data_IF_255402140884
#
_entry.id   IF_255402140884
#
_cell.length_a   1.000
_cell.length_b   1.000
_cell.length_c   1.000
_cell.angle_alpha   90.00
_cell.angle_beta   90.00
_cell.angle_gamma   90.00
#
_symmetry.space_group_name_H-M   'P 1'
#
loop_
_entity.id
_entity.type
_entity.pdbx_description
1 polymer ?
#
# COMPACT_ATOMS: atom_id res chain seq x y z
N UNK A 1 6.50 4.39 17.05
CA UNK A 1 4.63 4.37 17.11
C UNK A 1 4.23 4.26 16.15
N UNK A 2 2.68 3.37 15.75
CA UNK A 2 1.64 2.81 15.01
C UNK A 2 1.10 3.99 14.05
N UNK A 3 1.19 4.65 12.64
CA UNK A 3 0.74 4.51 11.93
C UNK A 3 -0.04 3.83 10.91
N UNK A 4 -1.85 4.50 10.52
CA UNK A 4 -2.45 3.81 9.25
C UNK A 4 -2.39 4.43 8.00
N UNK A 5 -1.57 4.26 7.61
CA UNK A 5 -1.49 4.63 5.91
C UNK A 5 -2.95 4.12 5.17
N UNK A 6 -3.65 5.49 4.63
CA UNK A 6 -4.75 4.63 3.67
C UNK A 6 -4.57 5.50 2.12
N UNK A 7 -4.62 4.66 1.38
CA UNK A 7 -4.21 5.33 0.39
C UNK A 7 -5.46 5.46 -0.66
N UNK A 8 -5.86 5.92 -1.47
CA UNK A 8 -6.87 5.53 -2.92
C UNK A 8 -5.94 5.70 -4.48
N UNK A 9 -6.45 4.43 -4.72
CA UNK A 9 -6.43 4.46 -5.99
C UNK A 9 -7.13 5.69 -7.16
N UNK A 10 -5.81 6.04 -7.82
CA UNK A 10 -6.60 7.17 -8.73
C UNK A 10 -7.45 6.46 -9.92
N UNK A 11 -8.32 6.94 -10.97
CA UNK A 11 -9.33 6.29 -11.64
C UNK A 11 -8.14 5.30 -12.89
N UNK A 12 -9.03 4.28 -12.90
CA UNK A 12 -8.29 3.74 -14.48
C UNK A 12 -6.82 2.96 -13.91
N UNK A 13 -6.77 3.12 -12.99
CA UNK A 13 -5.22 2.92 -12.49
C UNK A 13 -4.37 1.51 -12.76
N UNK A 14 -5.82 0.42 -12.95
CA UNK A 14 -5.21 -0.94 -12.62
C UNK A 14 -3.59 -1.66 -13.12
N UNK A 15 -3.61 -1.40 -14.43
CA UNK A 15 -2.33 -1.31 -14.89
C UNK A 15 -1.10 -0.88 -14.45
N UNK A 16 -1.28 0.04 -13.88
CA UNK A 16 0.06 1.26 -13.16
C UNK A 16 -0.12 -0.20 -12.17
N UNK A 17 -0.63 0.12 -11.06
CA UNK A 17 -0.97 -0.63 -10.18
C UNK A 17 -0.39 -1.99 -10.16
N UNK A 18 -0.98 -2.94 -11.23
CA UNK A 18 -0.17 -4.27 -11.51
C UNK A 18 1.16 -3.91 -12.18
N UNK A 19 1.81 -3.03 -12.72
CA UNK A 19 3.20 -2.56 -12.79
C UNK A 19 4.01 -2.95 -11.61
N UNK A 20 3.66 -1.46 -10.68
CA UNK A 20 4.42 -1.18 -9.80
C UNK A 20 4.65 -2.27 -8.52
N UNK A 21 3.55 -3.17 -8.85
CA UNK A 21 2.95 -4.01 -7.47
C UNK A 21 4.71 -4.61 -6.82
N UNK A 22 4.99 -5.17 -7.66
CA UNK A 22 6.02 -5.75 -7.07
C UNK A 22 7.58 -4.66 -6.13
N UNK A 23 7.79 -3.79 -6.82
CA UNK A 23 8.05 -2.71 -5.71
C UNK A 23 7.77 -2.15 -4.57
N UNK A 24 6.34 -2.35 -4.32
CA UNK A 24 5.41 -2.05 -3.15
C UNK A 24 5.38 -3.18 -2.69
N UNK A 25 5.29 -3.99 -3.30
CA UNK A 25 5.47 -5.33 -2.05
C UNK A 25 6.70 -5.02 -1.30
N UNK A 26 8.18 -5.24 -1.90
CA UNK A 26 9.48 -5.65 -1.46
C UNK A 26 9.77 -4.46 -0.37
N UNK A 27 8.99 -3.10 -0.65
CA UNK A 27 9.10 -2.06 0.67
C UNK A 27 8.08 -2.93 1.65
N UNK A 28 7.09 -3.44 1.40
CA UNK A 28 6.21 -4.26 2.92
C UNK A 28 6.88 -5.50 3.72
N UNK A 29 7.88 -6.21 2.43
CA UNK A 29 8.43 -7.12 3.48
C UNK A 29 9.89 -6.82 4.36
N UNK A 30 10.16 -5.74 3.46
CA UNK A 30 11.23 -5.15 4.56
C UNK A 30 10.74 -4.23 5.60
N UNK A 31 9.60 -3.81 5.86
CA UNK A 31 9.03 -3.50 6.91
C UNK A 31 8.52 -4.85 7.93
N UNK A 32 8.00 -5.88 6.94
CA UNK A 32 7.97 -7.29 7.95
C UNK A 32 9.24 -7.75 8.30
N UNK A 33 9.64 -7.59 7.70
CA UNK A 33 11.30 -8.43 8.70
C UNK A 33 12.16 -7.35 9.52
N UNK A 34 11.46 -6.04 9.64
CA UNK A 34 11.86 -5.21 10.84
C UNK A 34 10.92 -5.40 12.10
N UNK A 35 9.98 -6.32 11.70
CA UNK A 35 9.14 -6.38 12.61
C UNK A 35 8.36 -5.22 12.60
N UNK A 36 8.45 -4.18 12.17
CA UNK A 36 7.45 -2.87 11.72
C UNK A 36 6.11 -2.88 11.25
N UNK A 37 5.80 -4.06 10.35
CA UNK A 37 4.60 -4.28 9.89
C UNK A 37 3.47 -4.85 10.84
N UNK A 38 2.16 -4.24 10.90
CA UNK A 38 1.33 -5.10 11.78
C UNK A 38 0.28 -5.77 10.97
N UNK A 39 -0.34 -4.61 9.40
CA UNK A 39 -0.69 -5.25 8.54
C UNK A 39 -0.61 -4.71 7.43
N UNK A 40 -1.21 -5.36 5.97
CA UNK A 40 -0.96 -4.03 4.80
C UNK A 40 -1.92 -5.22 4.06
N UNK A 41 -2.67 -4.76 3.08
CA UNK A 41 -3.80 -4.98 2.34
C UNK A 41 -4.48 -3.86 1.07
N UNK A 42 -4.68 -4.72 -0.20
CA UNK A 42 -5.42 -3.83 -0.78
C UNK A 42 -7.10 -3.73 -0.46
N UNK A 43 -7.87 -2.51 -0.93
CA UNK A 43 -9.38 -2.25 -1.28
C UNK A 43 -9.91 -2.50 -2.32
N UNK A 44 -9.92 -4.17 -2.95
CA UNK A 44 -10.80 -4.35 -3.73
C UNK A 44 -12.01 -3.53 -3.80
N UNK A 45 -12.06 -3.30 -5.60
CA UNK A 45 -13.41 -2.35 -5.52
C UNK A 45 -14.40 -3.09 -5.74
N UNK A 46 -14.52 -4.80 -5.31
CA UNK A 46 -16.07 -5.33 -5.38
C UNK A 46 -15.98 -6.36 -4.14
N UNK A 47 -16.88 -7.22 -3.93
CA UNK A 47 -16.71 -7.95 -2.74
C UNK A 47 -16.14 -8.94 -2.96
N UNK A 48 -14.52 -9.32 -3.48
CA UNK A 48 -13.93 -10.20 -3.94
C UNK A 48 -12.66 -10.26 -3.49
N UNK A 49 -11.81 -11.02 -3.05
CA UNK A 49 -10.70 -10.94 -3.20
C UNK A 49 -9.68 -10.56 -4.20
N UNK A 50 -10.01 -11.30 -5.52
CA UNK A 50 -9.90 -11.49 -6.33
C UNK A 50 -10.66 -10.35 -7.58
N UNK A 51 -10.54 -9.37 -7.53
CA UNK A 51 -11.54 -8.36 -7.76
C UNK A 51 -11.67 -8.28 -10.06
N UNK A 52 -10.34 -9.39 -10.06
CA UNK A 52 -10.23 -9.07 -11.49
C UNK A 52 -10.28 -7.67 -12.39
N UNK A 53 -11.02 -7.48 -13.89
CA UNK A 53 -10.88 -5.93 -14.21
C UNK A 53 -11.67 -5.01 -13.39
N UNK A 54 -12.31 -5.05 -12.17
CA UNK A 54 -12.99 -4.52 -11.42
C UNK A 54 -12.37 -3.49 -10.39
N UNK A 55 -10.94 -4.00 -10.38
CA UNK A 55 -9.19 -3.89 -9.60
C UNK A 55 -9.88 -2.91 -7.64
N UNK A 56 -9.19 -2.20 -7.91
CA UNK A 56 -8.72 -1.70 -6.55
C UNK A 56 -9.37 -0.30 -6.53
N UNK A 57 -9.33 0.03 -4.85
CA UNK A 57 -10.09 1.57 -4.74
C UNK A 57 -8.90 1.92 -3.94
N UNK A 58 -8.22 1.32 -3.73
CA UNK A 58 -6.49 1.79 -2.63
C UNK A 58 -6.12 0.68 -1.75
N UNK A 59 -5.21 1.13 -0.75
CA UNK A 59 -4.96 -0.05 -0.19
C UNK A 59 -4.50 0.77 1.54
N UNK A 60 -5.08 0.00 2.27
CA UNK A 60 -4.12 0.27 3.83
C UNK A 60 -2.78 -0.33 4.43
N UNK A 61 -2.11 -0.11 4.88
CA UNK A 61 -1.08 -0.46 5.92
C UNK A 61 -1.25 0.33 7.16
N UNK A 62 -0.57 -1.22 8.13
CA UNK A 62 -0.54 -0.13 9.41
C UNK A 62 0.69 -0.75 9.70
N UNK A 63 1.73 0.07 10.36
CA UNK A 63 2.84 -0.23 10.66
C UNK A 63 3.86 1.05 11.23
N UNK A 64 5.17 0.42 12.26
CA UNK A 64 5.59 1.40 12.80
C UNK A 64 6.68 2.45 12.21
N UNK A 65 6.61 3.84 12.53
CA UNK A 65 7.36 4.71 12.24
C UNK A 65 7.84 5.36 13.79
N UNK A 66 9.06 6.28 13.81
CA UNK A 66 9.07 6.69 14.52
C UNK A 66 8.61 7.98 15.00
N UNK A 67 8.34 9.00 13.82
CA UNK A 67 7.28 10.10 14.34
C UNK A 67 6.60 9.91 12.39
N UNK A 68 5.81 11.37 12.33
CA UNK A 68 4.79 10.95 11.69
C UNK A 68 5.23 11.64 10.17
N UNK A 69 6.45 12.25 10.22
CA UNK A 69 6.88 12.70 9.05
C UNK A 69 8.08 11.26 8.43
N UNK A 70 8.41 10.89 9.35
CA UNK A 70 8.82 9.25 8.72
C UNK A 70 8.24 8.31 7.79
N UNK A 71 6.56 8.35 8.15
CA UNK A 71 5.68 7.79 8.25
C UNK A 71 5.44 8.61 6.46
N UNK A 72 5.03 9.80 6.53
CA UNK A 72 4.49 10.22 5.72
C UNK A 72 5.86 10.32 4.57
N UNK A 73 6.69 10.18 4.49
CA UNK A 73 7.82 10.03 3.71
C UNK A 73 7.93 8.66 3.03
N UNK A 74 8.02 7.91 4.08
CA UNK A 74 7.65 6.99 3.50
C UNK A 74 6.09 6.41 2.76
N UNK A 75 5.52 6.80 2.93
CA UNK A 75 4.13 6.52 2.29
C UNK A 75 4.28 7.76 0.60
N UNK A 76 4.86 8.89 0.45
CA UNK A 76 5.15 9.53 -0.39
C UNK A 76 6.00 8.72 -1.25
N UNK A 77 6.72 7.86 -0.87
CA UNK A 77 7.46 7.09 -1.72
C UNK A 77 7.34 5.94 -2.64
N UNK A 78 6.01 5.68 -2.34
CA UNK A 78 5.45 4.42 -2.75
C UNK A 78 5.43 4.54 -4.43
N UNK A 79 6.21 3.52 -4.96
CA UNK A 79 5.88 3.43 -6.41
C UNK A 79 4.07 3.71 -6.99
N UNK A 80 3.44 2.99 -6.12
CA UNK A 80 1.75 3.66 -6.84
C UNK A 80 1.67 5.57 -7.27
N UNK A 81 2.47 5.96 -6.02
CA UNK A 81 2.46 7.81 -6.07
C UNK A 81 2.63 7.95 -7.77
N UNK A 82 3.53 7.47 -8.42
CA UNK A 82 4.00 7.86 -9.48
C UNK A 82 3.05 7.88 -10.92
#
# INVERSE_FOLDING_TARGET
MLYAIISQDVENSLEKRIGARPDHIDRLNKLKDEGRLILAGPHPAIDNNEPGEAGFTGSLVVAEFEDLKDARDWADADPYVA
#
